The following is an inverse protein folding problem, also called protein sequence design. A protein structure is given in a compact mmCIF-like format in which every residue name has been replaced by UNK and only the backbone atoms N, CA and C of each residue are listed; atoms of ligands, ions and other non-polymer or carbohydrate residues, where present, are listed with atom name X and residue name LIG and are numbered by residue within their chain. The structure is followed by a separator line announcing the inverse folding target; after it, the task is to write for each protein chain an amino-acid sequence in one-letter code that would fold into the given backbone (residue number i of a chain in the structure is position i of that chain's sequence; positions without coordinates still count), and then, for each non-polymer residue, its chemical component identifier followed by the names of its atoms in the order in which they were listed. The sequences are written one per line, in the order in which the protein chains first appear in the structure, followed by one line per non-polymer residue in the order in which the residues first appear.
data_IF_497684000868
#
_entry.id   IF_497684000868
#
_cell.length_a   1.000
_cell.length_b   1.000
_cell.length_c   1.000
_cell.angle_alpha   90.00
_cell.angle_beta   90.00
_cell.angle_gamma   90.00
#
_symmetry.space_group_name_H-M   'P 1'
#
loop_
_entity.id
_entity.type
_entity.pdbx_description
1 polymer ?
#
# COMPACT_ATOMS: atom_id res chain seq x y z
N UNK A 1 18.99 -3.00 -1.39
CA UNK A 1 17.72 -1.73 -1.66
C UNK A 1 16.96 -2.58 -0.43
N UNK A 2 15.77 -1.82 0.48
CA UNK A 2 15.38 -2.56 2.01
C UNK A 2 14.25 -1.64 1.46
N UNK A 3 13.26 -2.91 1.55
CA UNK A 3 11.36 -2.39 1.62
C UNK A 3 11.50 -1.30 3.24
N UNK A 4 10.17 -0.07 2.20
CA UNK A 4 9.77 0.52 3.42
C UNK A 4 8.86 -0.32 4.41
N UNK A 5 8.34 -1.11 3.49
CA UNK A 5 7.00 -1.95 4.48
C UNK A 5 7.02 -2.99 3.39
N UNK A 6 6.34 -4.35 4.73
CA UNK A 6 6.17 -5.33 4.19
C UNK A 6 4.83 -6.52 4.97
N UNK A 7 4.19 -6.88 4.16
CA UNK A 7 2.90 -7.64 4.82
C UNK A 7 2.75 -9.05 4.42
N UNK A 8 2.66 -10.00 5.47
CA UNK A 8 2.07 -11.81 5.26
C UNK A 8 0.58 -11.77 5.62
N UNK A 9 -0.14 -12.08 3.93
CA UNK A 9 -0.76 -12.29 3.65
C UNK A 9 -1.11 -13.79 3.45
N UNK A 10 -2.35 -14.57 3.69
CA UNK A 10 -2.43 -16.00 2.99
C UNK A 10 -2.98 -15.37 1.24
N UNK A 11 -3.21 -14.35 0.89
CA UNK A 11 -3.37 -14.13 -0.88
C UNK A 11 -3.51 -12.87 -0.75
N UNK A 12 -2.96 -12.70 -2.10
CA UNK A 12 -3.10 -11.61 -2.34
C UNK A 12 -3.87 -11.01 -3.23
N UNK A 13 -4.90 -10.33 -3.02
CA UNK A 13 -6.56 -10.28 -3.28
C UNK A 13 -6.51 -8.89 -2.89
N UNK A 14 -7.51 -7.78 -3.59
CA UNK A 14 -7.38 -6.42 -4.26
C UNK A 14 -8.07 -6.30 -2.29
N UNK A 15 -8.63 -6.73 -1.13
CA UNK A 15 -9.25 -6.85 -0.47
C UNK A 15 -8.18 -6.71 0.69
N UNK A 16 -7.23 -7.63 0.62
CA UNK A 16 -5.49 -7.48 1.69
C UNK A 16 -4.81 -6.48 0.92
N UNK A 17 -4.97 -5.74 -0.23
CA UNK A 17 -3.80 -4.60 -0.56
C UNK A 17 -4.69 -3.43 -0.41
N UNK A 18 -6.05 -3.22 -0.32
CA UNK A 18 -6.49 -2.00 0.32
C UNK A 18 -6.69 -1.91 1.98
N UNK A 19 -6.72 -2.99 2.48
CA UNK A 19 -5.90 -3.42 3.99
C UNK A 19 -4.63 -2.66 4.20
N UNK A 20 -3.45 -3.22 3.57
CA UNK A 20 -2.02 -2.57 3.60
C UNK A 20 -2.15 -1.75 3.36
N UNK A 21 -2.82 -0.92 2.07
CA UNK A 21 -2.21 0.46 1.71
C UNK A 21 -2.98 1.19 2.60
N UNK A 22 -4.18 1.19 3.24
CA UNK A 22 -4.74 1.82 4.09
C UNK A 22 -3.60 2.38 5.39
N UNK A 23 -3.50 1.28 6.22
CA UNK A 23 -2.34 1.14 6.92
C UNK A 23 -1.25 2.01 6.50
N UNK A 24 -0.80 1.94 5.48
CA UNK A 24 0.65 2.40 5.14
C UNK A 24 0.34 3.99 4.95
N UNK A 25 -0.62 4.68 4.44
CA UNK A 25 -1.53 5.85 4.54
C UNK A 25 -1.54 6.39 5.55
N UNK A 26 -2.10 5.43 6.71
CA UNK A 26 -1.99 6.15 8.01
C UNK A 26 -0.96 6.00 8.85
N UNK A 27 0.10 5.30 8.82
CA UNK A 27 1.09 5.14 9.20
C UNK A 27 2.63 6.37 8.35
N UNK A 28 2.34 6.43 7.26
CA UNK A 28 3.14 7.77 6.46
C UNK A 28 2.35 9.24 6.97
N UNK A 29 1.18 9.38 7.38
CA UNK A 29 0.56 10.12 7.42
C UNK A 29 0.20 11.09 6.02
N UNK A 30 -0.06 10.27 5.39
CA UNK A 30 -0.23 11.00 3.94
C UNK A 30 -2.00 11.15 3.90
N UNK A 31 -1.83 12.76 3.94
CA UNK A 31 -3.19 13.71 4.05
C UNK A 31 -3.70 13.68 2.75
N UNK A 32 -4.61 15.08 2.61
CA UNK A 32 -5.01 15.61 1.74
C UNK A 32 -5.16 14.67 0.55
N UNK A 33 -5.74 13.86 0.62
CA UNK A 33 -6.48 12.38 -0.31
C UNK A 33 -5.08 11.95 -1.20
N UNK A 34 -3.82 12.09 -0.36
CA UNK A 34 -2.63 11.69 -1.34
C UNK A 34 -1.89 12.80 -1.93
N UNK A 35 -2.48 13.84 -2.20
CA UNK A 35 -1.95 14.80 -2.94
C UNK A 35 -0.35 15.00 -3.00
N UNK A 36 0.75 14.80 -3.97
CA UNK A 36 2.03 14.16 -3.85
C UNK A 36 2.50 12.83 -4.20
N UNK A 37 1.52 12.11 -3.87
CA UNK A 37 2.03 10.32 -3.93
C UNK A 37 1.39 10.21 -5.28
N UNK A 38 2.22 8.90 -5.23
CA UNK A 38 1.90 7.97 -6.82
C UNK A 38 2.03 6.63 -6.18
N UNK A 39 1.43 6.06 -6.29
CA UNK A 39 1.38 4.57 -5.99
C UNK A 39 1.16 4.08 -7.46
N UNK A 40 2.47 2.98 -7.44
CA UNK A 40 2.37 2.32 -8.89
C UNK A 40 2.84 0.69 -8.25
N UNK A 41 1.40 -0.19 -8.30
CA UNK A 41 1.30 -1.65 -8.36
C UNK A 41 1.83 -2.63 -9.55
N UNK A 42 3.32 -3.74 -9.25
CA UNK A 42 3.15 -4.43 -10.09
C UNK A 42 1.55 -4.96 -10.24
N UNK A 43 1.20 -4.74 -11.59
CA UNK A 43 -0.02 -5.63 -11.64
C UNK A 43 0.16 -6.87 -12.75
N UNK A 44 -0.07 -7.99 -12.55
CA UNK A 44 0.02 -9.16 -12.50
C UNK A 44 -0.96 -9.44 -12.82
N UNK A 45 -1.15 -9.52 -14.51
CA UNK A 45 -2.19 -9.99 -15.06
C UNK A 45 -2.94 -11.40 -14.95
#
# INVERSE_FOLDING_TARGET
MYPVAWAVVERETNDTWKWFIALLIKDLEINDNGAGWVFISDQQK
#
